data_IF_360582952859
#
_entry.id   IF_360582952859
#
_cell.length_a   1.000
_cell.length_b   1.000
_cell.length_c   1.000
_cell.angle_alpha   90.00
_cell.angle_beta   90.00
_cell.angle_gamma   90.00
#
_symmetry.space_group_name_H-M   'P 1'
#
loop_
_entity.id
_entity.type
_entity.pdbx_description
1 polymer ?
#
# COMPACT_ATOMS: atom_id res chain seq x y z
N UNK A 1 29.84 35.12 -2.25
CA UNK A 1 29.54 34.44 -1.35
C UNK A 1 28.41 33.86 -1.04
N UNK A 2 28.32 32.55 -0.90
CA UNK A 2 26.94 31.84 -1.24
C UNK A 2 26.10 31.76 -0.40
N UNK A 3 25.36 32.64 -0.19
CA UNK A 3 24.38 32.28 1.20
C UNK A 3 23.23 31.22 1.05
N UNK A 4 23.88 30.82 2.64
CA UNK A 4 23.40 29.08 3.08
C UNK A 4 21.85 29.53 3.67
N UNK A 5 20.61 29.00 2.75
CA UNK A 5 19.66 28.80 3.12
C UNK A 5 19.21 27.73 4.78
N UNK A 6 18.82 27.80 5.49
CA UNK A 6 18.49 26.83 6.36
C UNK A 6 16.94 25.83 5.73
N UNK A 7 17.00 24.76 5.21
CA UNK A 7 16.10 24.07 4.73
C UNK A 7 14.57 23.95 5.91
N UNK A 8 14.66 23.89 6.72
CA UNK A 8 13.33 23.59 8.05
C UNK A 8 12.93 24.98 7.66
N UNK A 9 13.59 26.67 8.34
CA UNK A 9 12.76 27.19 8.72
C UNK A 9 12.90 28.71 7.21
N UNK A 10 13.75 28.50 6.28
CA UNK A 10 13.87 28.94 5.16
C UNK A 10 14.54 30.14 5.15
N UNK A 11 15.24 30.45 6.65
CA UNK A 11 15.73 31.77 6.52
C UNK A 11 17.28 31.34 6.59
N UNK A 12 18.42 32.57 5.90
CA UNK A 12 19.46 32.72 6.13
C UNK A 12 20.46 32.12 7.14
N UNK A 13 21.56 31.34 7.09
CA UNK A 13 22.45 30.93 7.68
C UNK A 13 23.62 31.75 7.92
N UNK A 14 24.10 32.49 9.03
CA UNK A 14 25.05 33.47 8.90
C UNK A 14 26.17 32.88 8.86
N UNK A 15 27.15 33.31 8.11
CA UNK A 15 28.19 32.69 7.99
C UNK A 15 29.25 32.67 8.89
N UNK A 16 29.26 33.49 10.30
CA UNK A 16 30.25 33.10 10.85
C UNK A 16 29.32 31.54 12.50
N UNK A 17 28.05 31.77 11.85
CA UNK A 17 26.99 30.92 13.05
C UNK A 17 27.48 29.49 12.90
N UNK A 18 27.51 28.37 14.11
CA UNK A 18 27.56 27.17 13.71
C UNK A 18 25.92 26.62 13.81
N UNK A 19 26.23 25.77 12.47
CA UNK A 19 25.18 24.94 11.91
C UNK A 19 25.39 23.81 11.62
N UNK A 20 24.14 22.88 10.99
CA UNK A 20 24.27 21.14 11.06
C UNK A 20 24.07 21.78 9.55
N UNK A 21 25.22 20.68 8.42
CA UNK A 21 24.94 20.68 7.77
C UNK A 21 25.05 18.80 7.15
N UNK A 22 23.66 18.39 6.06
CA UNK A 22 23.85 16.91 6.01
C UNK A 22 23.30 16.75 4.60
N UNK A 23 24.35 16.08 3.55
CA UNK A 23 24.47 16.21 2.64
C UNK A 23 24.27 17.28 1.56
N UNK A 24 23.53 17.87 1.30
CA UNK A 24 22.65 18.73 0.78
C UNK A 24 22.31 19.97 1.04
N UNK A 25 21.60 19.67 2.35
CA UNK A 25 20.84 20.58 3.07
C UNK A 25 21.59 20.91 4.31
N UNK A 26 21.32 22.34 4.49
CA UNK A 26 21.74 23.08 5.81
C UNK A 26 21.05 23.25 7.07
N UNK A 27 21.02 23.41 8.12
CA UNK A 27 19.90 24.08 9.01
C UNK A 27 20.62 24.59 10.23
N UNK A 28 20.03 25.53 11.12
CA UNK A 28 19.82 26.29 12.29
C UNK A 28 20.00 24.92 12.99
N UNK A 29 21.48 24.80 14.09
CA UNK A 29 21.10 23.46 15.59
C UNK A 29 19.50 23.49 15.91
N UNK A 30 19.03 24.49 16.54
CA UNK A 30 17.69 24.56 16.61
C UNK A 30 16.75 23.71 15.53
N UNK A 31 16.46 23.97 14.46
CA UNK A 31 15.86 23.64 13.50
C UNK A 31 16.08 22.19 13.54
N UNK A 32 17.27 21.88 13.27
CA UNK A 32 18.03 20.55 12.80
C UNK A 32 17.17 19.57 13.81
N UNK A 33 16.96 19.90 15.15
CA UNK A 33 16.50 19.07 16.01
C UNK A 33 15.49 19.06 15.93
N UNK A 34 14.41 20.02 15.93
CA UNK A 34 13.15 19.83 15.54
C UNK A 34 12.89 19.48 14.48
N UNK A 35 13.84 19.32 13.35
CA UNK A 35 13.42 18.41 11.88
C UNK A 35 13.56 16.58 12.67
N UNK A 36 14.70 16.64 12.83
CA UNK A 36 14.68 15.59 13.52
C UNK A 36 13.16 14.79 14.08
N UNK A 37 13.08 15.40 15.33
CA UNK A 37 11.71 15.21 16.19
C UNK A 37 10.71 14.96 14.87
N UNK A 38 10.00 16.04 14.16
CA UNK A 38 9.33 15.97 13.37
C UNK A 38 9.45 14.49 12.62
N UNK A 39 10.51 14.41 11.92
CA UNK A 39 10.97 12.95 11.18
C UNK A 39 10.42 11.64 11.78
N UNK A 40 11.24 11.62 13.04
CA UNK A 40 10.89 10.67 14.20
C UNK A 40 9.46 10.75 14.09
N UNK A 41 8.77 11.21 14.68
CA UNK A 41 6.92 11.36 14.76
C UNK A 41 6.16 10.81 13.63
N UNK A 42 6.68 11.03 12.16
CA UNK A 42 6.46 10.97 11.27
C UNK A 42 6.87 9.23 10.71
N UNK A 43 8.09 9.15 11.29
CA UNK A 43 8.04 7.47 11.32
C UNK A 43 7.09 6.64 11.64
N UNK A 44 7.49 7.13 13.29
CA UNK A 44 6.56 6.00 14.14
C UNK A 44 5.01 6.28 14.16
N UNK A 45 4.83 7.19 13.56
CA UNK A 45 2.95 7.28 12.80
C UNK A 45 2.97 6.15 11.62
N UNK A 46 4.23 5.89 10.69
CA UNK A 46 3.73 5.79 9.63
C UNK A 46 4.23 4.02 10.13
N UNK A 47 5.13 3.61 10.90
CA UNK A 47 5.27 2.23 11.56
C UNK A 47 4.28 1.79 12.11
N UNK A 48 3.85 2.03 12.93
CA UNK A 48 2.15 2.29 13.75
C UNK A 48 0.99 1.78 12.79
N UNK A 49 0.96 2.86 11.81
CA UNK A 49 0.26 2.20 10.49
C UNK A 49 0.16 1.14 9.73
N UNK A 50 1.52 0.80 9.53
CA UNK A 50 1.50 -0.53 8.77
C UNK A 50 1.77 -1.67 9.53
N UNK A 51 2.23 -1.50 11.06
CA UNK A 51 1.98 -2.83 11.75
C UNK A 51 0.51 -3.02 12.27
N UNK A 52 -0.51 -1.69 12.29
CA UNK A 52 -2.05 -1.73 12.50
C UNK A 52 -2.39 -2.82 11.05
N UNK A 53 -2.41 -2.33 9.89
CA UNK A 53 -2.62 -3.18 8.81
C UNK A 53 -2.30 -4.28 8.56
N UNK A 54 -1.11 -4.61 9.12
CA UNK A 54 -0.63 -6.26 8.42
C UNK A 54 -1.37 -7.16 9.83
N UNK A 55 -1.65 -6.79 11.00
CA UNK A 55 -2.46 -7.77 11.71
C UNK A 55 -3.79 -7.68 11.13
N UNK A 56 -4.38 -6.52 10.75
CA UNK A 56 -6.00 -6.23 9.85
C UNK A 56 -5.66 -7.65 9.02
N UNK A 57 -4.78 -7.40 8.12
CA UNK A 57 -4.49 -8.25 6.74
C UNK A 57 -4.64 -10.05 7.23
N UNK A 58 -3.68 -10.16 8.21
CA UNK A 58 -3.17 -11.65 8.77
C UNK A 58 -4.75 -11.64 9.29
N UNK A 59 -5.60 -10.75 9.99
CA UNK A 59 -6.73 -11.24 10.65
C UNK A 59 -7.75 -11.95 9.94
N UNK A 60 -7.84 -10.95 8.76
CA UNK A 60 -8.40 -11.49 7.64
C UNK A 60 -8.30 -12.50 6.72
N UNK A 61 -6.74 -12.78 6.35
CA UNK A 61 -6.66 -13.91 5.78
C UNK A 61 -6.93 -15.48 6.63
N UNK A 62 -6.20 -15.23 8.01
CA UNK A 62 -6.58 -16.54 8.89
C UNK A 62 -8.27 -16.60 9.04
N UNK A 63 -9.02 -16.16 8.99
CA UNK A 63 -10.81 -16.10 8.79
C UNK A 63 -11.54 -16.44 7.80
N UNK A 64 -10.56 -16.27 6.65
CA UNK A 64 -11.03 -16.64 5.66
C UNK A 64 -10.63 -17.89 5.06
N UNK A 65 -9.35 -18.31 5.37
CA UNK A 65 -8.62 -19.93 5.40
C UNK A 65 -9.68 -20.52 5.88
N UNK A 66 -10.13 -20.28 7.28
CA UNK A 66 -10.72 -20.96 8.25
C UNK A 66 -12.59 -21.37 7.82
N UNK A 67 -12.89 -20.14 7.07
CA UNK A 67 -14.41 -19.90 6.77
C UNK A 67 -14.87 -20.14 5.33
N UNK A 68 -13.86 -20.45 4.45
CA UNK A 68 -14.06 -20.21 2.96
C UNK A 68 -14.48 -21.85 2.37
N UNK A 69 -14.90 -22.11 1.48
CA UNK A 69 -14.73 -23.10 1.20
C UNK A 69 -13.10 -23.55 -0.03
N UNK A 70 -12.43 -24.50 -0.24
CA UNK A 70 -10.98 -24.87 -0.36
C UNK A 70 -10.92 -24.49 -1.77
N UNK A 71 -11.70 -24.53 -2.60
CA UNK A 71 -11.96 -24.23 -3.67
C UNK A 71 -11.58 -22.90 -4.29
N UNK A 72 -12.75 -21.89 -3.04
CA UNK A 72 -12.65 -20.50 -3.06
C UNK A 72 -11.41 -19.35 -2.72
N UNK A 73 -10.84 -20.50 -1.29
CA UNK A 73 -9.58 -20.19 -0.49
C UNK A 73 -7.89 -20.46 -1.67
N UNK A 74 -8.36 -21.36 -2.44
CA UNK A 74 -7.28 -21.93 -3.64
C UNK A 74 -6.97 -20.67 -4.37
N UNK A 75 -8.22 -20.06 -5.00
CA UNK A 75 -7.82 -18.74 -5.84
C UNK A 75 -7.23 -17.37 -5.11
N UNK A 76 -8.10 -17.43 -3.68
CA UNK A 76 -7.02 -16.50 -2.74
C UNK A 76 -5.38 -16.54 -2.75
N UNK A 77 -5.16 -17.83 -2.52
CA UNK A 77 -3.54 -17.97 -2.04
C UNK A 77 -2.99 -17.80 -3.76
N UNK A 78 -3.55 -18.21 -4.88
CA UNK A 78 -2.94 -17.71 -6.34
C UNK A 78 -2.61 -16.55 -6.45
N UNK A 79 -3.27 -15.67 -5.86
CA UNK A 79 -3.02 -14.16 -6.01
C UNK A 79 -1.94 -13.65 -4.86
N UNK A 80 -1.90 -14.55 -3.70
CA UNK A 80 -0.83 -14.39 -2.67
C UNK A 80 0.66 -14.99 -3.11
N UNK A 81 0.19 -15.36 -3.84
CA UNK A 81 1.86 -16.10 -4.61
C UNK A 81 1.90 -15.35 -5.49
N UNK A 82 1.17 -15.01 -6.12
CA UNK A 82 1.94 -14.00 -7.76
C UNK A 82 1.93 -12.29 -7.59
N UNK A 83 1.36 -12.05 -6.50
CA UNK A 83 1.07 -10.36 -6.52
C UNK A 83 1.73 -10.09 -4.84
N UNK A 84 2.27 -9.12 -4.70
CA UNK A 84 2.40 -8.13 -3.47
C UNK A 84 0.38 -7.66 -3.01
N UNK A 85 0.21 -8.71 -2.36
CA UNK A 85 -0.98 -7.98 -1.79
C UNK A 85 -1.00 -7.20 -0.56
N UNK A 86 -1.75 -6.18 -0.47
CA UNK A 86 -2.62 -5.40 0.59
C UNK A 86 -3.77 -5.00 1.09
N UNK A 87 -4.05 -4.16 1.69
CA UNK A 87 -5.33 -3.40 1.95
C UNK A 87 -6.34 -4.24 1.75
N UNK A 88 -6.30 -5.38 2.54
CA UNK A 88 -7.31 -6.37 2.56
C UNK A 88 -8.91 -6.35 3.08
N UNK A 89 -10.12 -6.69 2.43
CA UNK A 89 -11.32 -5.64 3.21
C UNK A 89 -12.44 -6.63 2.52
N UNK A 90 -13.65 -6.62 3.74
CA UNK A 90 -14.63 -7.68 3.21
C UNK A 90 -15.70 -6.18 2.41
N UNK A 91 -16.16 -6.41 1.41
CA UNK A 91 -17.07 -5.24 0.99
C UNK A 91 -18.26 -5.66 0.31
N UNK A 92 -19.09 -5.26 0.51
CA UNK A 92 -20.75 -5.08 -0.50
C UNK A 92 -20.19 -4.75 -1.97
N UNK A 93 -20.86 -5.50 -2.74
CA UNK A 93 -21.35 -5.61 -4.28
C UNK A 93 -20.94 -4.15 -4.68
N UNK A 94 -22.06 -2.98 -4.24
CA UNK A 94 -21.88 -1.56 -4.46
C UNK A 94 -20.62 -0.96 -3.78
N UNK A 95 -19.26 -1.61 -3.67
CA UNK A 95 -18.04 -0.62 -3.16
C UNK A 95 -17.24 -1.55 -4.16
N UNK A 96 -17.52 -3.12 -5.14
CA UNK A 96 -16.87 -3.27 -6.22
C UNK A 96 -16.41 -1.76 -7.55
N UNK A 97 -15.55 -1.91 -8.11
CA UNK A 97 -14.84 -1.03 -9.11
C UNK A 97 -14.14 -2.08 -10.28
N UNK A 98 -14.07 -1.59 -11.24
CA UNK A 98 -13.36 -1.83 -12.70
C UNK A 98 -14.11 -3.05 -13.48
N UNK A 99 -13.57 -3.93 -14.52
CA UNK A 99 -13.74 -4.38 -15.31
C UNK A 99 -14.10 -5.75 -14.67
N UNK A 100 -15.44 -6.35 -14.65
CA UNK A 100 -16.37 -7.44 -14.11
C UNK A 100 -15.61 -8.89 -15.43
N UNK A 101 -14.82 -9.55 -14.80
CA UNK A 101 -14.28 -10.60 -15.88
C UNK A 101 -14.87 -12.29 -15.19
N UNK A 102 -15.43 -13.54 -15.50
CA UNK A 102 -14.95 -14.73 -15.02
C UNK A 102 -14.37 -15.05 -14.39
N UNK A 103 -14.46 -15.46 -13.52
CA UNK A 103 -13.38 -16.32 -12.64
C UNK A 103 -11.92 -17.40 -14.14
N UNK A 104 -12.77 -17.76 -14.87
CA UNK A 104 -11.87 -18.34 -15.94
C UNK A 104 -11.28 -17.27 -16.53
N UNK A 105 -11.82 -16.31 -16.91
CA UNK A 105 -11.26 -15.11 -17.88
C UNK A 105 -9.82 -14.54 -16.77
N UNK A 106 -10.11 -14.58 -15.52
CA UNK A 106 -9.21 -13.67 -14.50
C UNK A 106 -7.73 -14.68 -14.48
N UNK A 107 -8.18 -15.90 -13.66
CA UNK A 107 -7.10 -16.48 -13.15
C UNK A 107 -6.60 -17.52 -14.10
N UNK A 108 -7.25 -17.80 -15.53
CA UNK A 108 -6.94 -18.34 -16.67
C UNK A 108 -6.78 -19.98 -16.48
N UNK A 109 -7.57 -20.40 -15.48
CA UNK A 109 -7.23 -21.48 -14.92
C UNK A 109 -9.16 -21.84 -13.96
N UNK A 110 -9.23 -23.56 -14.22
CA UNK A 110 -10.44 -23.65 -13.56
C UNK A 110 -10.54 -23.41 -12.08
N UNK A 111 -11.25 -22.44 -12.02
CA UNK A 111 -12.19 -22.08 -10.78
C UNK A 111 -13.15 -22.08 -10.16
N UNK A 112 -13.39 -22.69 -9.21
CA UNK A 112 -15.10 -22.06 -7.99
C UNK A 112 -15.30 -20.05 -7.95
N UNK A 113 -14.45 -19.65 -8.27
CA UNK A 113 -14.62 -18.09 -8.61
C UNK A 113 -15.86 -17.60 -9.88
N UNK A 114 -16.78 -17.38 -9.35
CA UNK A 114 -17.90 -17.12 -10.75
C UNK A 114 -17.62 -15.77 -11.45
N UNK A 115 -16.98 -14.62 -10.71
CA UNK A 115 -16.20 -13.45 -11.49
C UNK A 115 -15.28 -12.52 -10.15
N UNK A 116 -14.49 -12.08 -10.92
CA UNK A 116 -13.75 -11.05 -10.54
C UNK A 116 -14.03 -9.58 -10.69
N UNK A 117 -13.89 -8.65 -9.92
CA UNK A 117 -13.87 -7.10 -10.54
C UNK A 117 -12.35 -6.99 -10.66
N UNK A 118 -12.09 -5.88 -11.60
CA UNK A 118 -10.28 -6.40 -12.08
C UNK A 118 -10.37 -4.62 -12.12
N UNK A 119 -9.98 -3.89 -11.41
CA UNK A 119 -9.43 -2.16 -11.10
C UNK A 119 -8.05 -2.37 -11.39
N UNK A 120 -7.13 -3.23 -12.03
CA UNK A 120 -5.64 -2.96 -12.22
C UNK A 120 -5.26 -2.39 -13.16
N UNK A 121 -4.63 -1.39 -13.13
CA UNK A 121 -3.40 -0.57 -14.31
C UNK A 121 -2.75 -0.80 -14.43
N UNK A 122 -1.81 -1.29 -15.68
CA UNK A 122 0.02 -0.88 -15.91
C UNK A 122 0.31 0.48 -15.37
N UNK A 123 1.30 0.92 -15.26
CA UNK A 123 2.08 2.07 -15.41
C UNK A 123 2.90 2.46 -16.95
N UNK A 124 2.53 3.44 -17.23
CA UNK A 124 2.36 3.45 -19.07
C UNK A 124 4.36 4.30 -19.06
N UNK A 125 4.71 4.17 -18.20
CA UNK A 125 6.56 5.22 -18.11
C UNK A 125 7.07 3.89 -17.15
N UNK A 126 6.64 2.52 -16.76
CA UNK A 126 7.51 2.14 -16.01
C UNK A 126 7.20 0.37 -16.81
N UNK A 127 8.12 -0.33 -18.14
CA UNK A 127 7.45 -1.59 -18.25
C UNK A 127 7.47 -2.12 -17.13
N UNK A 128 6.51 -3.32 -17.04
CA UNK A 128 6.42 -4.37 -16.54
C UNK A 128 6.20 -3.63 -14.85
N UNK A 129 5.47 -2.81 -14.24
CA UNK A 129 4.95 -2.55 -12.80
C UNK A 129 3.33 -2.43 -13.37
N UNK A 130 2.73 -2.70 -12.21
CA UNK A 130 0.99 -2.51 -12.66
C UNK A 130 0.55 -2.86 -10.95
N UNK A 131 -0.46 -1.87 -10.49
CA UNK A 131 -1.43 -1.91 -9.33
C UNK A 131 -2.53 -1.66 -9.56
N UNK A 132 -2.86 -2.02 -8.35
CA UNK A 132 -4.39 -1.64 -8.32
C UNK A 132 -5.90 -2.77 -7.59
N UNK A 133 -7.12 -2.40 -7.47
CA UNK A 133 -7.95 -3.38 -6.59
C UNK A 133 -8.25 -4.56 -7.44
N UNK A 134 -8.28 -5.53 -6.78
CA UNK A 134 -9.27 -7.02 -7.12
C UNK A 134 -10.53 -7.38 -5.98
N UNK A 135 -11.48 -7.52 -6.90
CA UNK A 135 -12.58 -7.93 -6.07
C UNK A 135 -13.02 -9.34 -5.82
N UNK A 136 -12.64 -10.34 -5.15
CA UNK A 136 -13.31 -11.52 -5.36
C UNK A 136 -14.22 -11.95 -4.63
N UNK A 137 -15.05 -12.43 -5.25
CA UNK A 137 -16.67 -13.10 -4.53
C UNK A 137 -16.50 -13.87 -4.13
N UNK A 138 -16.65 -13.49 -2.69
CA UNK A 138 -16.81 -14.96 -1.19
C UNK A 138 -18.24 -15.33 -1.50
N UNK A 139 -19.15 -14.42 -1.91
CA UNK A 139 -20.84 -14.85 -1.97
C UNK A 139 -21.41 -13.99 -2.54
N UNK A 140 -23.16 -14.12 -2.39
CA UNK A 140 -23.73 -13.41 -3.47
C UNK A 140 -23.90 -11.87 -2.91
N UNK A 141 -23.39 -11.33 -1.83
CA UNK A 141 -23.51 -10.05 -1.12
C UNK A 141 -21.95 -9.37 -1.23
N UNK A 142 -21.14 -10.37 -0.43
CA UNK A 142 -19.62 -10.24 -0.29
C UNK A 142 -18.79 -10.45 -1.16
N UNK A 143 -17.62 -9.65 -1.24
CA UNK A 143 -16.23 -9.62 -1.96
C UNK A 143 -15.12 -9.17 -1.04
N UNK A 144 -13.85 -10.40 -1.44
CA UNK A 144 -12.49 -9.68 -1.10
C UNK A 144 -12.17 -8.49 -1.79
N UNK A 145 -11.91 -7.40 -1.34
CA UNK A 145 -11.32 -6.43 -1.63
C UNK A 145 -9.72 -6.65 -1.45
N UNK A 146 -9.19 -6.89 -2.37
CA UNK A 146 -7.55 -6.75 -2.12
C UNK A 146 -6.34 -6.16 -3.08
N UNK A 147 -5.56 -4.97 -2.34
CA UNK A 147 -4.99 -4.51 -3.50
C UNK A 147 -3.59 -5.34 -3.62
N UNK A 148 -3.58 -5.28 -5.36
CA UNK A 148 -2.27 -6.45 -5.68
C UNK A 148 -1.16 -5.36 -6.57
N UNK A 149 -0.40 -5.38 -6.02
CA UNK A 149 1.00 -4.98 -7.43
C UNK A 149 1.98 -5.55 -7.54
N UNK A 150 3.12 -5.75 -8.99
CA UNK A 150 3.84 -6.48 -9.62
C UNK A 150 4.65 -5.83 -9.82
#
# INVERSE_FOLDING_TARGET
MEELDCFQCGKPIEPSSDHVKRKYLSFHNHCHDEFKEELKKAHDIESQAHHEEREKTNAILALLERTLKPKIWQAIKWELSNHRCSHLSIVPLSKTKGEKKTGKEYFRESTAIRHVFDDVSSDPYASDCYGGYIYIRLNKNRYLQMFICG
#
